data_IF_670846125115
#
_entry.id   IF_670846125115
#
_cell.length_a   1.000
_cell.length_b   1.000
_cell.length_c   1.000
_cell.angle_alpha   90.00
_cell.angle_beta   90.00
_cell.angle_gamma   90.00
#
_symmetry.space_group_name_H-M   'P 1'
#
loop_
_entity.id
_entity.type
_entity.pdbx_description
1 polymer ?
#
# COMPACT_ATOMS: atom_id res chain seq x y z
N UNK A 1 -8.39 -12.65 -35.41
CA UNK A 1 -9.21 -11.81 -36.15
C UNK A 1 -11.12 -11.70 -35.55
N UNK A 2 -11.66 -12.99 -35.37
CA UNK A 2 -12.94 -12.65 -34.72
C UNK A 2 -13.22 -12.06 -33.80
N UNK A 3 -12.73 -11.50 -32.62
CA UNK A 3 -12.82 -10.25 -31.54
C UNK A 3 -12.94 -9.11 -32.40
N UNK A 4 -12.07 -8.87 -33.32
CA UNK A 4 -12.52 -7.45 -33.78
C UNK A 4 -13.61 -7.49 -34.57
N UNK A 5 -13.68 -8.65 -35.68
CA UNK A 5 -14.55 -7.91 -36.38
C UNK A 5 -16.53 -8.41 -35.89
N UNK A 6 -16.44 -8.82 -34.82
CA UNK A 6 -17.96 -9.32 -33.84
C UNK A 6 -17.86 -7.95 -33.14
N UNK A 7 -17.14 -7.10 -32.83
CA UNK A 7 -16.90 -6.10 -31.61
C UNK A 7 -17.69 -4.75 -31.94
N UNK A 8 -19.15 -4.76 -32.23
CA UNK A 8 -19.84 -3.69 -32.72
C UNK A 8 -19.83 -2.03 -31.69
N UNK A 9 -18.83 -2.03 -30.60
CA UNK A 9 -18.18 -0.50 -30.94
C UNK A 9 -17.15 0.05 -31.06
N UNK A 10 -16.20 -1.08 -31.24
CA UNK A 10 -15.25 -0.92 -32.11
C UNK A 10 -15.28 -0.72 -33.80
N UNK A 11 -14.93 0.55 -34.13
CA UNK A 11 -14.92 1.37 -35.77
C UNK A 11 -13.98 1.41 -35.93
N UNK A 12 -12.54 0.99 -37.16
CA UNK A 12 -11.18 1.62 -37.38
C UNK A 12 -11.36 2.22 -38.39
N UNK A 13 -12.32 2.41 -39.36
CA UNK A 13 -12.83 3.28 -40.34
C UNK A 13 -14.06 3.86 -40.25
N UNK A 14 -14.27 4.60 -40.92
CA UNK A 14 -15.35 5.06 -41.51
C UNK A 14 -16.33 4.78 -42.66
N UNK A 15 -15.15 3.77 -43.61
CA UNK A 15 -15.55 3.46 -44.80
C UNK A 15 -15.22 1.85 -45.32
N UNK A 16 -14.10 1.23 -44.47
CA UNK A 16 -14.15 0.01 -44.35
C UNK A 16 -14.03 -1.02 -43.19
N UNK A 17 -14.24 -2.31 -43.51
CA UNK A 17 -14.42 -2.83 -42.54
C UNK A 17 -13.40 -3.27 -41.59
N UNK A 18 -13.09 -3.19 -40.30
CA UNK A 18 -12.00 -3.72 -39.58
C UNK A 18 -10.80 -4.91 -39.68
N UNK A 19 -11.67 -5.49 -40.33
CA UNK A 19 -10.68 -6.95 -41.02
C UNK A 19 -9.90 -6.00 -41.88
N UNK A 20 -10.28 -5.42 -43.04
CA UNK A 20 -9.44 -4.76 -44.16
C UNK A 20 -8.26 -4.12 -43.64
N UNK A 21 -8.83 -2.98 -43.05
CA UNK A 21 -8.10 -2.49 -42.05
C UNK A 21 -6.81 -3.11 -41.31
N UNK A 22 -7.55 -4.00 -40.49
CA UNK A 22 -6.43 -4.45 -39.61
C UNK A 22 -5.70 -5.48 -40.74
N UNK A 23 -5.55 -6.02 -41.70
CA UNK A 23 -5.29 -7.35 -42.18
C UNK A 23 -4.10 -6.38 -42.97
N UNK A 24 -4.22 -4.77 -43.93
CA UNK A 24 -3.58 -3.94 -44.41
C UNK A 24 -2.60 -3.44 -43.32
N UNK A 25 -3.11 -2.98 -42.31
CA UNK A 25 -2.11 -2.10 -41.46
C UNK A 25 -1.13 -3.40 -41.01
N UNK A 26 -1.47 -4.71 -40.23
CA UNK A 26 -0.36 -5.74 -39.77
C UNK A 26 0.01 -6.58 -40.68
N UNK A 27 0.18 -6.23 -42.24
CA UNK A 27 0.53 -7.19 -43.28
C UNK A 27 2.15 -7.00 -43.40
N UNK A 28 2.33 -5.28 -43.50
CA UNK A 28 3.35 -5.01 -43.44
C UNK A 28 4.37 -4.70 -41.99
N UNK A 29 3.55 -4.67 -40.85
CA UNK A 29 4.55 -4.87 -39.49
C UNK A 29 5.23 -6.28 -38.99
N UNK A 30 4.28 -7.15 -39.57
CA UNK A 30 4.46 -8.64 -39.04
C UNK A 30 5.57 -9.63 -39.69
N UNK A 31 5.03 -9.31 -41.24
CA UNK A 31 6.23 -9.78 -42.22
C UNK A 31 6.74 -9.01 -43.40
N UNK A 32 8.01 -9.14 -43.47
CA UNK A 32 8.41 -8.09 -44.58
C UNK A 32 9.09 -8.80 -45.08
N UNK A 33 8.70 -8.62 -46.59
CA UNK A 33 8.45 -8.77 -47.89
C UNK A 33 10.39 -9.10 -48.14
N UNK A 34 10.64 -10.36 -48.80
CA UNK A 34 11.91 -11.15 -49.26
C UNK A 34 12.05 -11.86 -50.77
N UNK A 35 13.13 -11.61 -51.09
CA UNK A 35 13.02 -12.52 -52.22
C UNK A 35 12.44 -13.92 -52.44
N UNK A 36 12.44 -14.36 -51.10
CA UNK A 36 11.27 -15.94 -51.04
C UNK A 36 9.99 -15.69 -50.94
N UNK A 37 9.87 -14.27 -50.59
CA UNK A 37 8.17 -14.14 -49.91
C UNK A 37 7.55 -12.97 -50.61
N UNK A 38 6.91 -12.86 -51.72
CA UNK A 38 5.86 -12.18 -52.15
C UNK A 38 5.05 -11.44 -51.15
N UNK A 39 4.94 -9.76 -51.70
CA UNK A 39 3.67 -9.02 -50.53
C UNK A 39 2.00 -9.69 -50.71
N UNK A 40 2.05 -10.47 -51.99
CA UNK A 40 0.93 -10.91 -51.01
C UNK A 40 0.33 -12.75 -50.93
N UNK A 41 1.87 -13.02 -50.71
CA UNK A 41 2.43 -14.40 -49.56
C UNK A 41 2.18 -13.77 -48.29
N UNK A 42 2.69 -12.46 -48.44
CA UNK A 42 3.15 -12.20 -46.99
C UNK A 42 1.46 -11.58 -46.20
N UNK A 43 0.29 -11.24 -47.27
CA UNK A 43 -0.78 -10.93 -47.12
C UNK A 43 -1.45 -12.49 -46.40
N UNK A 44 -0.83 -13.30 -46.87
CA UNK A 44 -2.07 -14.28 -46.75
C UNK A 44 -1.36 -15.48 -45.62
N UNK A 45 -0.34 -15.20 -45.82
CA UNK A 45 0.35 -15.14 -43.92
C UNK A 45 -0.46 -14.95 -43.05
N UNK A 46 -0.38 -13.25 -42.61
CA UNK A 46 -0.49 -12.86 -41.66
C UNK A 46 -2.46 -12.83 -42.05
N UNK A 47 -2.52 -12.90 -42.45
CA UNK A 47 -4.30 -13.42 -42.86
C UNK A 47 -4.48 -15.04 -42.20
N UNK A 48 -4.05 -15.71 -42.46
CA UNK A 48 -3.89 -17.34 -42.10
C UNK A 48 -3.67 -16.99 -40.41
N UNK A 49 -2.51 -16.53 -39.79
CA UNK A 49 -2.16 -16.33 -38.46
C UNK A 49 -3.29 -15.37 -37.70
N UNK A 50 -3.79 -15.07 -37.97
CA UNK A 50 -4.87 -13.71 -37.41
C UNK A 50 -6.40 -14.58 -37.24
N UNK A 51 -6.28 -15.36 -38.72
CA UNK A 51 -8.17 -16.24 -38.37
C UNK A 51 -7.93 -17.32 -37.67
N UNK A 52 -6.40 -17.81 -37.50
CA UNK A 52 -6.29 -19.14 -36.44
C UNK A 52 -5.84 -18.78 -35.04
N UNK A 53 -5.52 -17.59 -34.68
CA UNK A 53 -4.74 -17.07 -33.51
C UNK A 53 -5.13 -17.89 -32.45
N UNK A 54 -6.38 -17.98 -32.38
CA UNK A 54 -7.05 -18.57 -30.94
C UNK A 54 -6.23 -20.25 -30.73
N UNK A 55 -6.03 -21.12 -32.01
CA UNK A 55 -5.26 -22.22 -31.84
C UNK A 55 -4.01 -22.14 -31.98
N UNK A 56 -3.28 -21.44 -32.84
CA UNK A 56 -2.05 -21.00 -33.25
C UNK A 56 -0.90 -20.66 -32.07
N UNK A 57 -1.80 -20.05 -31.41
CA UNK A 57 -0.84 -19.37 -30.43
C UNK A 57 -1.46 -19.74 -29.21
N UNK A 58 -1.77 -20.25 -28.96
CA UNK A 58 -2.88 -21.67 -27.83
C UNK A 58 -1.68 -22.58 -27.10
N UNK A 59 -1.55 -22.06 -26.26
CA UNK A 59 -0.31 -22.80 -25.22
C UNK A 59 -0.79 -24.36 -24.68
N UNK A 60 0.23 -25.04 -25.25
CA UNK A 60 -0.15 -26.48 -25.14
C UNK A 60 -0.75 -27.14 -23.80
N UNK A 61 -1.44 -27.73 -23.43
CA UNK A 61 -1.78 -28.39 -22.25
C UNK A 61 -1.04 -28.57 -21.12
N UNK A 62 -0.46 -29.68 -22.02
CA UNK A 62 1.63 -30.34 -21.36
C UNK A 62 2.38 -29.37 -20.96
N UNK A 63 2.19 -28.56 -21.42
CA UNK A 63 3.33 -27.40 -20.77
C UNK A 63 2.76 -26.70 -19.71
N UNK A 64 1.06 -26.54 -19.76
CA UNK A 64 0.56 -25.65 -18.70
C UNK A 64 0.89 -26.92 -17.32
N UNK A 65 0.41 -28.29 -17.21
CA UNK A 65 0.85 -28.90 -16.68
C UNK A 65 2.18 -29.27 -15.79
N UNK A 66 3.22 -29.00 -16.94
CA UNK A 66 4.60 -29.34 -16.71
C UNK A 66 4.93 -27.89 -15.35
N UNK A 67 4.45 -26.34 -16.10
CA UNK A 67 4.56 -25.29 -15.53
C UNK A 67 3.90 -25.01 -14.17
N UNK A 68 2.85 -26.19 -14.21
CA UNK A 68 1.77 -25.73 -12.76
C UNK A 68 2.72 -26.99 -11.73
N UNK A 69 3.10 -27.94 -11.89
CA UNK A 69 4.08 -28.64 -11.40
C UNK A 69 4.59 -28.27 -10.82
N UNK A 70 6.06 -27.90 -11.69
CA UNK A 70 6.68 -27.25 -11.45
C UNK A 70 6.56 -25.69 -10.41
N UNK A 71 5.71 -24.90 -10.62
CA UNK A 71 4.95 -24.07 -9.38
C UNK A 71 4.61 -24.65 -8.06
N UNK A 72 3.88 -25.90 -8.01
CA UNK A 72 3.44 -26.67 -7.22
C UNK A 72 4.53 -27.01 -6.42
N UNK A 73 5.19 -27.74 -6.58
CA UNK A 73 6.17 -28.21 -6.37
C UNK A 73 7.32 -27.21 -5.71
N UNK A 74 7.16 -26.28 -6.13
CA UNK A 74 8.84 -24.92 -5.61
C UNK A 74 7.75 -24.47 -4.63
N UNK A 75 6.14 -24.55 -4.33
CA UNK A 75 5.24 -23.95 -3.09
C UNK A 75 5.62 -24.61 -2.35
N UNK A 76 5.12 -26.29 -2.24
CA UNK A 76 5.41 -27.29 -1.22
C UNK A 76 6.57 -27.26 -0.76
N UNK A 77 7.82 -27.48 -1.19
CA UNK A 77 9.07 -27.05 -1.02
C UNK A 77 9.44 -25.96 -0.04
N UNK A 78 8.72 -24.86 -0.08
CA UNK A 78 8.45 -23.57 0.75
C UNK A 78 7.93 -23.98 2.40
N UNK A 79 6.67 -24.92 2.10
CA UNK A 79 5.84 -25.11 2.95
C UNK A 79 6.37 -25.47 3.61
N UNK A 80 7.43 -26.93 3.46
CA UNK A 80 7.73 -28.31 4.00
C UNK A 80 8.71 -27.95 4.63
N UNK A 81 9.34 -26.92 4.42
CA UNK A 81 10.65 -26.40 5.64
C UNK A 81 10.04 -25.65 6.92
N UNK A 82 9.82 -26.37 7.98
CA UNK A 82 9.07 -25.72 9.21
C UNK A 82 9.68 -24.09 9.41
N UNK A 83 9.29 -23.23 9.29
CA UNK A 83 9.00 -21.95 10.40
C UNK A 83 10.18 -22.51 11.48
N UNK A 84 11.70 -22.38 11.29
CA UNK A 84 12.40 -22.10 11.46
C UNK A 84 12.43 -20.07 11.84
N UNK A 85 11.12 -19.66 12.46
CA UNK A 85 11.29 -18.03 13.26
C UNK A 85 12.01 -18.95 14.35
N UNK A 86 13.87 -18.97 14.21
CA UNK A 86 14.33 -18.02 15.01
C UNK A 86 15.46 -17.66 14.56
N UNK A 87 15.66 -16.57 14.59
CA UNK A 87 17.17 -15.77 14.63
C UNK A 87 18.12 -16.98 14.51
N UNK A 88 19.04 -16.75 13.70
CA UNK A 88 20.37 -16.39 13.85
C UNK A 88 20.96 -16.21 12.03
N UNK A 89 22.33 -15.83 11.99
CA UNK A 89 22.91 -15.28 11.33
C UNK A 89 23.68 -16.44 9.95
N UNK A 90 23.63 -15.39 9.44
CA UNK A 90 24.95 -16.26 8.16
C UNK A 90 24.76 -17.49 7.11
N UNK A 91 24.91 -17.26 6.24
CA UNK A 91 25.40 -18.61 5.08
C UNK A 91 24.54 -18.87 4.02
N UNK A 92 23.51 -18.90 3.59
CA UNK A 92 24.08 -19.73 1.91
C UNK A 92 23.64 -18.99 0.93
N UNK A 93 24.85 -18.77 0.34
CA UNK A 93 24.66 -18.38 -1.29
C UNK A 93 23.57 -17.77 -1.92
N UNK A 94 24.16 -16.22 -2.34
CA UNK A 94 23.96 -16.37 -3.65
C UNK A 94 22.10 -15.73 -4.83
N UNK A 95 21.71 -15.32 -3.83
CA UNK A 95 20.85 -14.42 -3.90
C UNK A 95 20.42 -12.90 -2.73
N UNK A 96 20.46 -11.55 -3.38
CA UNK A 96 19.55 -10.73 -2.73
C UNK A 96 18.15 -11.58 -2.12
N UNK A 97 18.25 -11.72 -0.87
CA UNK A 97 16.95 -11.79 -0.82
C UNK A 97 16.03 -10.61 -1.15
N UNK A 98 14.81 -10.67 -1.96
CA UNK A 98 14.29 -9.48 -2.32
C UNK A 98 12.82 -9.23 -0.79
N UNK A 99 13.27 -8.08 -0.32
CA UNK A 99 12.32 -8.19 1.12
C UNK A 99 11.71 -7.06 0.26
N UNK A 100 10.45 -7.89 -0.12
CA UNK A 100 9.22 -6.89 -0.44
C UNK A 100 8.90 -6.47 1.22
N UNK A 101 8.26 -5.19 0.87
CA UNK A 101 6.96 -5.13 2.31
C UNK A 101 6.04 -6.15 1.91
N UNK A 102 5.29 -6.52 2.17
CA UNK A 102 4.08 -7.02 2.85
C UNK A 102 2.88 -6.13 2.94
N UNK A 103 1.09 -6.13 2.20
CA UNK A 103 0.83 -5.25 2.46
C UNK A 103 -0.16 -5.39 3.85
N UNK A 104 -0.25 -4.85 4.52
CA UNK A 104 -0.53 -4.65 5.97
C UNK A 104 -1.87 -4.59 5.66
N UNK A 105 -2.54 -5.19 6.72
CA UNK A 105 -3.39 -5.04 7.35
C UNK A 105 -4.49 -4.10 8.09
N UNK A 106 -5.34 -3.16 7.28
CA UNK A 106 -5.57 -1.80 7.98
C UNK A 106 -6.15 -2.44 9.72
N UNK A 107 -6.21 -3.42 9.62
CA UNK A 107 -6.78 -3.45 11.67
C UNK A 107 -5.28 -3.24 11.94
N UNK A 108 -4.09 -4.10 11.13
CA UNK A 108 -2.28 -4.63 11.92
C UNK A 108 -2.15 -2.64 11.84
N UNK A 109 -2.59 -1.81 10.62
CA UNK A 109 -1.74 -0.72 10.88
C UNK A 109 -2.02 0.58 11.77
N UNK A 110 -3.56 0.40 11.98
CA UNK A 110 -4.45 0.99 13.01
C UNK A 110 -3.85 0.48 14.64
N UNK A 111 -3.33 -0.32 14.51
CA UNK A 111 -3.03 -1.17 16.32
C UNK A 111 -1.86 -0.79 16.10
N UNK A 112 -0.34 -0.78 15.16
CA UNK A 112 0.53 -0.73 14.77
C UNK A 112 0.44 1.11 15.22
N UNK A 113 -0.10 1.52 14.89
CA UNK A 113 -0.16 3.21 14.34
C UNK A 113 -0.77 3.60 16.11
N UNK A 114 -1.53 3.27 16.96
CA UNK A 114 -1.99 3.64 17.61
C UNK A 114 -1.13 3.38 19.18
N UNK A 115 -0.45 1.75 18.76
CA UNK A 115 0.06 1.38 19.81
C UNK A 115 1.94 1.98 19.91
N UNK A 116 2.35 1.76 18.77
CA UNK A 116 3.34 2.10 18.78
C UNK A 116 3.76 3.69 18.64
N UNK A 117 3.33 4.52 18.05
CA UNK A 117 3.63 5.87 18.22
C UNK A 117 3.10 6.03 19.47
N UNK A 118 2.27 6.06 20.47
CA UNK A 118 1.77 6.07 21.55
C UNK A 118 2.78 5.57 22.63
N UNK A 119 3.83 4.60 22.47
CA UNK A 119 4.70 3.93 22.97
C UNK A 119 6.12 4.75 22.81
N UNK A 120 5.98 5.00 21.36
CA UNK A 120 7.09 5.91 21.38
C UNK A 120 7.47 7.32 21.84
N UNK A 121 6.21 7.96 21.47
CA UNK A 121 5.50 9.29 22.43
C UNK A 121 6.55 9.65 23.68
N UNK A 122 6.01 8.49 24.41
CA UNK A 122 5.83 8.17 26.01
C UNK A 122 7.52 7.76 26.20
N UNK A 123 7.99 6.96 25.33
CA UNK A 123 9.43 7.40 25.51
C UNK A 123 10.21 8.27 25.07
N UNK A 124 9.60 9.24 24.33
CA UNK A 124 10.70 10.81 23.87
C UNK A 124 9.94 11.57 25.25
N UNK A 125 8.64 11.34 25.82
CA UNK A 125 8.52 12.47 27.20
C UNK A 125 9.33 12.09 28.44
N UNK A 126 9.44 10.95 28.19
CA UNK A 126 10.13 10.25 29.59
C UNK A 126 11.76 10.48 29.28
N UNK A 127 12.64 10.52 27.85
CA UNK A 127 13.90 10.93 27.32
C UNK A 127 13.84 12.87 27.75
N UNK A 128 13.31 13.49 27.40
CA UNK A 128 12.98 14.75 27.68
C UNK A 128 13.09 14.81 29.23
N UNK A 129 12.55 14.26 29.92
CA UNK A 129 12.34 14.65 31.61
C UNK A 129 13.59 13.80 31.95
N UNK A 130 14.12 12.95 31.36
CA UNK A 130 15.35 12.33 32.23
C UNK A 130 16.58 12.73 31.47
N UNK A 131 16.63 13.91 30.45
CA UNK A 131 18.29 14.36 30.14
C UNK A 131 18.51 15.23 30.54
N UNK A 132 19.58 14.82 31.35
CA UNK A 132 20.19 16.06 32.05
C UNK A 132 21.19 16.78 31.29
N UNK A 133 21.53 16.73 30.09
CA UNK A 133 22.43 17.45 29.22
C UNK A 133 21.51 18.84 28.90
N UNK A 134 20.16 18.81 29.12
CA UNK A 134 19.04 19.97 29.15
C UNK A 134 19.10 20.95 30.44
N UNK A 135 19.33 22.47 29.71
CA UNK A 135 18.98 23.28 30.64
C UNK A 135 17.61 23.44 30.97
N UNK A 136 17.55 23.59 32.61
CA UNK A 136 16.62 23.67 33.51
C UNK A 136 15.02 24.37 32.60
N UNK A 137 15.80 25.84 31.86
CA UNK A 137 14.69 26.49 30.97
C UNK A 137 14.35 25.88 29.69
N UNK A 138 15.34 25.10 29.13
CA UNK A 138 15.44 24.54 27.65
C UNK A 138 14.26 22.98 27.38
N UNK A 139 13.92 22.25 29.10
CA UNK A 139 13.65 21.08 29.67
C UNK A 139 12.19 21.28 29.44
N UNK A 140 11.92 22.55 29.95
CA UNK A 140 10.16 23.49 30.44
C UNK A 140 10.11 23.90 29.16
N UNK A 141 11.15 24.74 28.25
CA UNK A 141 10.25 25.08 26.91
C UNK A 141 10.11 23.59 25.88
N UNK A 142 10.74 22.46 25.56
CA UNK A 142 10.38 21.23 25.18
C UNK A 142 9.49 20.65 25.98
N UNK A 143 8.80 20.84 27.13
CA UNK A 143 7.65 20.53 27.69
C UNK A 143 6.65 20.94 27.88
N UNK A 144 6.77 21.83 27.59
CA UNK A 144 5.52 23.14 27.10
C UNK A 144 5.09 22.75 25.62
N UNK A 145 6.28 22.57 24.70
CA UNK A 145 6.03 22.70 23.27
C UNK A 145 5.07 20.76 22.90
N UNK A 146 5.92 19.69 23.78
CA UNK A 146 5.35 18.44 23.55
C UNK A 146 3.98 18.44 24.42
N UNK A 147 3.33 18.79 25.16
CA UNK A 147 2.44 19.40 25.75
C UNK A 147 1.09 19.70 24.82
N UNK A 148 1.85 20.90 23.98
CA UNK A 148 0.89 21.23 23.59
C UNK A 148 0.30 20.27 22.31
N UNK A 149 1.28 19.93 21.36
CA UNK A 149 1.20 19.04 20.53
C UNK A 149 0.73 17.25 20.45
N UNK A 150 1.02 16.98 21.97
CA UNK A 150 0.44 15.71 22.14
C UNK A 150 0.12 15.63 23.81
N UNK A 151 -1.31 16.29 24.02
CA UNK A 151 -1.55 16.95 25.54
C UNK A 151 -2.25 15.37 25.90
N UNK A 152 -3.37 14.77 25.20
CA UNK A 152 -3.27 13.13 25.21
C UNK A 152 -2.09 12.56 26.26
N UNK A 153 -0.95 12.09 25.60
CA UNK A 153 -0.04 11.62 25.85
C UNK A 153 0.61 12.48 27.16
N UNK A 154 0.96 13.21 27.17
CA UNK A 154 1.37 14.18 28.41
C UNK A 154 0.49 13.70 29.79
N UNK A 155 -0.74 14.12 29.26
CA UNK A 155 -1.83 13.78 30.54
C UNK A 155 -1.65 12.01 31.04
N UNK A 156 -1.70 11.33 30.28
CA UNK A 156 -0.92 10.11 30.78
C UNK A 156 -0.10 10.00 31.84
N UNK A 157 0.93 10.47 31.62
CA UNK A 157 2.06 10.61 32.33
C UNK A 157 1.92 11.31 33.49
N UNK A 158 1.34 12.46 33.16
CA UNK A 158 1.42 13.96 34.35
C UNK A 158 0.06 14.08 34.47
N UNK A 159 -0.80 13.06 34.87
CA UNK A 159 -2.24 13.36 35.04
C UNK A 159 -2.58 14.65 36.04
N UNK A 160 -3.37 15.77 35.27
CA UNK A 160 -3.94 16.71 35.97
C UNK A 160 -4.80 16.15 37.09
N UNK A 161 -4.82 16.60 38.63
CA UNK A 161 -5.64 16.78 39.65
C UNK A 161 -6.73 17.65 38.76
N UNK A 162 -7.74 16.55 38.57
CA UNK A 162 -9.41 17.24 37.98
C UNK A 162 -9.37 18.62 38.72
N UNK A 163 -9.24 19.82 38.14
CA UNK A 163 -9.69 21.00 39.38
C UNK A 163 -11.03 20.96 39.91
N UNK A 164 -10.96 20.52 41.07
CA UNK A 164 -12.18 20.95 41.94
C UNK A 164 -12.42 22.00 41.37
N UNK A 165 -13.92 22.23 41.52
CA UNK A 165 -14.80 23.04 41.02
C UNK A 165 -14.39 24.11 41.59
N UNK A 166 -13.92 25.22 40.88
CA UNK A 166 -12.72 26.49 42.34
C UNK A 166 -14.21 26.85 42.66
N UNK A 167 -14.68 27.16 44.09
CA UNK A 167 -16.22 27.60 44.67
C UNK A 167 -15.98 29.35 44.27
N UNK A 168 -17.36 29.52 43.51
CA UNK A 168 -17.56 31.25 42.99
C UNK A 168 -17.25 31.93 43.79
N UNK A 169 -16.23 32.70 43.34
CA UNK A 169 -15.48 34.14 44.52
C UNK A 169 -17.11 34.94 44.55
N UNK A 170 -18.08 35.02 45.50
CA UNK A 170 -19.27 35.76 45.80
C UNK A 170 -18.60 37.44 45.64
N UNK A 171 -18.75 38.29 44.98
CA UNK A 171 -18.01 39.75 44.97
C UNK A 171 -18.45 39.54 45.84
N UNK A 172 -17.68 41.06 47.06
CA UNK A 172 -18.12 41.95 48.27
C UNK A 172 -19.31 42.45 48.96
N UNK A 173 -20.07 42.59 47.54
CA UNK A 173 -21.29 43.83 47.18
C UNK A 173 -22.40 42.60 47.86
N UNK A 174 -22.32 41.72 47.25
CA UNK A 174 -23.57 40.47 47.61
C UNK A 174 -23.28 40.10 49.26
N UNK A 175 -22.30 40.18 49.80
CA UNK A 175 -22.27 39.88 51.26
C UNK A 175 -22.76 41.03 52.06
N UNK A 176 -23.04 42.06 51.83
CA UNK A 176 -24.16 43.34 52.61
C UNK A 176 -25.62 43.32 52.38
N UNK A 177 -26.03 42.45 51.47
CA UNK A 177 -27.48 42.58 50.90
C UNK A 177 -27.94 41.48 51.83
N UNK A 178 -27.01 40.29 52.51
CA UNK A 178 -27.45 39.38 53.43
C UNK A 178 -28.07 39.66 54.75
N UNK A 179 -27.53 40.71 55.03
CA UNK A 179 -28.24 41.62 56.85
C UNK A 179 -29.68 42.49 56.43
N UNK A 180 -29.59 42.74 55.50
CA UNK A 180 -31.21 43.79 55.59
C UNK A 180 -32.32 42.54 55.75
N UNK A 181 -32.84 42.45 56.90
CA UNK A 181 -33.74 41.67 57.26
C UNK A 181 -35.19 43.15 57.20
N UNK A 182 -36.27 43.03 56.20
CA UNK A 182 -37.15 43.68 56.07
C UNK A 182 -38.07 42.98 57.32
N UNK A 183 -38.43 43.23 58.19
CA UNK A 183 -39.38 43.15 59.14
C UNK A 183 -41.10 43.64 58.81
#
# INVERSE_FOLDING_TARGET
>A
MRRICKNHCLRLDVNRENRYVVLERLSESIIVESDLISPVQCLHIVTFLVDNESELFSVPATFKADVTERITYRRQQKVALPNERKEDALSSSGRPRLQYCEPIELKEYDEQRERGIESHLLTLLNEIVANENLSVDERKKQLKKFKKTYPQIYEKRFPSPKLRPRKPRTPGILHRLRNFNFK
#
